data_IF_587411733038
#
_entry.id   IF_587411733038
#
_cell.length_a   1.000
_cell.length_b   1.000
_cell.length_c   1.000
_cell.angle_alpha   90.00
_cell.angle_beta   90.00
_cell.angle_gamma   90.00
#
_symmetry.space_group_name_H-M   'P 1'
#
loop_
_entity.id
_entity.type
_entity.pdbx_description
1 polymer ?
#
# COMPACT_ATOMS: atom_id res chain seq x y z
N UNK A 1 -1.08 -0.69 -8.27
CA UNK A 1 -2.75 -1.61 -8.38
C UNK A 1 -3.34 -0.92 -7.44
N UNK A 2 -4.48 -0.16 -7.17
CA UNK A 2 -5.37 0.34 -6.21
C UNK A 2 -6.83 -0.15 -5.83
N UNK A 3 -7.23 -0.91 -4.59
CA UNK A 3 -8.89 -1.31 -5.35
C UNK A 3 -8.71 -2.03 -4.04
N UNK A 4 -10.35 -2.34 -4.42
CA UNK A 4 -10.56 -3.72 -3.10
C UNK A 4 -10.13 -4.42 -3.82
N UNK A 5 -10.16 -6.17 -2.88
CA UNK A 5 -9.33 -7.47 -2.73
C UNK A 5 -9.28 -8.13 -1.64
N UNK A 6 -8.85 -9.12 -1.76
CA UNK A 6 -8.53 -10.26 -0.49
C UNK A 6 -7.48 -11.27 -0.83
N UNK A 7 -7.37 -12.04 -0.05
CA UNK A 7 -6.21 -12.77 0.13
C UNK A 7 -5.86 -14.00 -1.49
N UNK A 8 -6.80 -13.42 -2.27
CA UNK A 8 -7.13 -14.16 -3.10
C UNK A 8 -6.82 -13.44 -4.73
N UNK A 9 -7.44 -12.36 -4.39
CA UNK A 9 -7.48 -11.44 -5.45
C UNK A 9 -7.50 -10.02 -5.40
N UNK A 10 -7.44 -9.34 -6.58
CA UNK A 10 -7.47 -7.67 -6.43
C UNK A 10 -8.69 -7.61 -7.43
N UNK A 11 -9.28 -6.42 -7.49
CA UNK A 11 -10.61 -6.04 -8.36
C UNK A 11 -10.33 -4.36 -8.87
N UNK A 12 -10.37 -3.79 -9.42
CA UNK A 12 -10.64 -2.51 -10.16
C UNK A 12 -11.79 -1.79 -9.87
N UNK A 13 -12.05 -1.08 -11.24
CA UNK A 13 -12.80 -0.36 -11.26
C UNK A 13 -14.77 -1.34 -11.13
N UNK A 14 -15.34 -0.93 -10.70
CA UNK A 14 -16.61 -1.33 -10.07
C UNK A 14 -16.50 -2.93 -9.46
N UNK A 15 -15.88 -2.96 -8.92
CA UNK A 15 -14.99 -4.18 -8.32
C UNK A 15 -15.10 -5.37 -9.71
N UNK A 16 -14.53 -4.96 -10.41
CA UNK A 16 -13.89 -6.38 -11.51
C UNK A 16 -12.64 -6.98 -11.20
N UNK A 17 -12.76 -7.93 -10.97
CA UNK A 17 -11.51 -8.54 -11.00
C UNK A 17 -10.37 -8.21 -12.14
N UNK A 18 -9.26 -8.01 -11.78
CA UNK A 18 -8.47 -8.10 -12.60
C UNK A 18 -7.49 -8.97 -12.23
N UNK A 19 -6.70 -9.37 -11.37
CA UNK A 19 -5.82 -10.22 -10.96
C UNK A 19 -6.44 -11.57 -10.19
N UNK A 20 -6.53 -12.32 -10.12
CA UNK A 20 -7.10 -13.76 -9.31
C UNK A 20 -6.37 -14.94 -9.23
N UNK A 21 -5.71 -15.99 -7.92
CA UNK A 21 -4.63 -16.72 -7.47
C UNK A 21 -5.47 -18.08 -8.59
N UNK A 22 -4.42 -19.00 -9.39
CA UNK A 22 -5.05 -19.60 -10.00
C UNK A 22 -5.46 -19.43 -11.16
N UNK A 23 -5.50 -18.15 -11.77
CA UNK A 23 -5.90 -17.68 -12.97
C UNK A 23 -5.12 -16.90 -14.08
N UNK A 24 -4.60 -15.89 -13.54
CA UNK A 24 -3.81 -14.98 -14.65
C UNK A 24 -2.66 -14.02 -13.19
N UNK A 25 -2.49 -14.46 -12.44
CA UNK A 25 -1.65 -14.10 -11.59
C UNK A 25 0.04 -14.49 -12.16
N UNK A 26 0.23 -15.25 -13.43
CA UNK A 26 1.08 -15.13 -14.63
C UNK A 26 1.37 -13.82 -15.05
N UNK A 27 0.03 -12.79 -15.30
CA UNK A 27 1.17 -11.54 -16.04
C UNK A 27 1.89 -10.56 -14.97
N UNK A 28 2.08 -10.94 -13.56
CA UNK A 28 3.02 -10.32 -13.21
C UNK A 28 4.65 -10.75 -12.65
N UNK A 29 5.02 -11.87 -13.93
CA UNK A 29 5.91 -12.54 -14.27
C UNK A 29 7.32 -11.59 -14.74
N UNK A 30 8.31 -11.26 -13.76
CA UNK A 30 9.45 -10.59 -14.43
C UNK A 30 8.93 -9.02 -13.82
N UNK A 31 7.81 -8.78 -13.03
CA UNK A 31 7.80 -7.73 -12.75
C UNK A 31 8.12 -6.90 -11.30
N UNK A 32 8.29 -6.00 -10.80
CA UNK A 32 7.96 -5.43 -9.31
C UNK A 32 6.49 -5.02 -9.51
N UNK A 33 5.88 -5.39 -8.46
CA UNK A 33 4.31 -5.14 -8.17
C UNK A 33 4.14 -4.52 -6.79
N UNK A 34 3.46 -3.07 -7.28
CA UNK A 34 2.84 -2.65 -5.82
C UNK A 34 1.47 -2.82 -5.74
N UNK A 35 0.71 -3.05 -4.69
CA UNK A 35 -0.60 -3.19 -4.56
C UNK A 35 -1.10 -2.25 -3.27
N UNK A 36 -1.66 -1.38 -3.41
CA UNK A 36 -2.62 -0.96 -2.31
C UNK A 36 -4.17 -1.78 -2.20
N UNK A 37 -4.22 -3.15 -1.68
CA UNK A 37 -5.34 -3.31 -1.53
C UNK A 37 -5.62 -4.35 -0.16
N UNK A 38 -6.58 -5.20 0.44
CA UNK A 38 -6.55 -5.76 1.65
C UNK A 38 -5.89 -7.09 1.59
N UNK A 39 -5.10 -7.16 2.38
CA UNK A 39 -4.66 -8.91 2.22
C UNK A 39 -3.99 -9.50 1.76
N UNK A 40 -4.00 -8.91 0.15
CA UNK A 40 -3.09 -9.14 -0.74
C UNK A 40 -2.01 -9.97 -0.58
N UNK A 41 -0.87 -9.25 -0.22
CA UNK A 41 0.21 -10.10 0.18
C UNK A 41 0.28 -11.08 1.39
N UNK A 42 -0.87 -11.99 1.85
CA UNK A 42 -1.20 -13.07 2.84
C UNK A 42 -1.19 -13.76 1.76
N UNK A 43 -1.53 -13.62 0.59
CA UNK A 43 -1.82 -15.02 -0.28
C UNK A 43 -1.51 -14.69 -1.44
N UNK A 44 -2.20 -13.87 -2.60
CA UNK A 44 -1.86 -13.50 -3.78
C UNK A 44 -0.35 -12.99 -4.10
N UNK A 45 0.36 -12.05 -3.44
CA UNK A 45 1.65 -12.00 -3.11
C UNK A 45 2.54 -12.96 -2.85
N UNK A 46 2.03 -14.02 -2.67
CA UNK A 46 3.06 -15.00 -2.31
C UNK A 46 3.05 -16.07 -3.30
N UNK A 47 1.92 -16.42 -4.05
CA UNK A 47 1.70 -16.97 -5.08
C UNK A 47 2.23 -16.22 -6.09
N UNK A 48 2.42 -14.95 -6.67
CA UNK A 48 2.74 -14.21 -7.19
C UNK A 48 3.97 -14.28 -7.24
N UNK A 49 4.99 -14.05 -6.20
CA UNK A 49 6.21 -14.43 -6.12
C UNK A 49 7.13 -15.52 -5.96
N UNK A 50 6.37 -16.30 -5.58
CA UNK A 50 6.62 -17.83 -6.48
C UNK A 50 6.54 -18.30 -7.75
N UNK A 51 5.55 -18.00 -8.52
CA UNK A 51 5.54 -18.04 -9.56
C UNK A 51 6.72 -17.27 -10.89
N UNK A 52 7.06 -16.42 -9.99
CA UNK A 52 8.39 -15.52 -11.28
C UNK A 52 7.96 -13.98 -10.92
N UNK A 53 7.15 -13.82 -10.59
CA UNK A 53 7.21 -12.10 -9.57
C UNK A 53 8.53 -11.68 -8.92
N UNK A 54 9.22 -10.89 -9.53
CA UNK A 54 10.11 -10.10 -8.88
C UNK A 54 10.59 -9.89 -7.45
N UNK A 55 9.66 -8.90 -7.34
CA UNK A 55 8.86 -8.14 -5.62
C UNK A 55 8.04 -7.75 -5.76
N UNK A 56 6.71 -7.99 -5.03
CA UNK A 56 6.03 -7.55 -4.13
C UNK A 56 5.63 -6.99 -3.28
N UNK A 57 5.19 -5.92 -3.19
CA UNK A 57 4.84 -4.85 -2.02
C UNK A 57 3.08 -4.40 -1.76
N UNK A 58 2.65 -5.04 -0.69
CA UNK A 58 1.61 -5.09 -0.15
C UNK A 58 1.26 -4.79 1.20
N UNK A 59 0.54 -5.56 1.55
CA UNK A 59 -0.41 -5.57 2.46
C UNK A 59 -0.73 -7.14 3.50
N UNK A 60 -0.28 -7.65 4.40
CA UNK A 60 -0.68 -8.83 4.93
C UNK A 60 -2.10 -8.62 5.73
N UNK A 61 -2.67 -7.49 5.87
CA UNK A 61 -3.63 -7.26 6.72
C UNK A 61 -4.35 -5.65 5.94
N UNK A 62 -5.82 -6.13 6.47
CA UNK A 62 -6.26 -4.73 5.58
C UNK A 62 -6.25 -3.75 5.61
N UNK A 63 -5.60 -2.70 4.51
CA UNK A 63 -5.48 -1.58 4.70
C UNK A 63 -6.56 -0.61 5.18
N UNK A 64 -6.54 0.52 5.88
CA UNK A 64 -7.35 1.82 6.68
C UNK A 64 -6.98 2.71 5.57
N UNK A 65 -7.99 3.58 5.40
CA UNK A 65 -7.76 4.80 4.81
C UNK A 65 -8.38 5.45 5.76
N UNK A 66 -7.94 6.77 6.31
CA UNK A 66 -8.51 7.47 7.08
C UNK A 66 -8.94 8.51 6.39
N UNK A 67 -9.74 8.88 6.40
CA UNK A 67 -10.65 10.34 6.02
C UNK A 67 -11.97 11.19 6.70
N UNK A 68 -11.75 12.80 6.44
CA UNK A 68 -12.86 13.61 6.83
C UNK A 68 -13.99 13.12 5.91
N UNK A 69 -15.21 12.83 6.69
CA UNK A 69 -16.45 12.48 6.25
C UNK A 69 -17.24 13.64 5.40
N UNK A 70 -16.44 14.83 5.02
CA UNK A 70 -17.02 15.62 4.37
C UNK A 70 -15.84 15.93 2.51
N UNK A 71 -15.00 14.78 2.85
CA UNK A 71 -13.99 14.97 1.97
C UNK A 71 -13.97 13.60 1.19
N UNK A 72 -15.34 12.89 1.28
CA UNK A 72 -14.87 11.38 0.74
C UNK A 72 -14.67 11.46 -0.72
N UNK A 73 -15.63 12.46 -1.48
CA UNK A 73 -15.61 12.56 -2.78
C UNK A 73 -14.13 13.22 -3.21
N UNK A 74 -13.23 13.57 -2.35
CA UNK A 74 -12.00 14.63 -3.00
C UNK A 74 -10.94 14.24 -1.55
N UNK A 75 -10.54 13.15 -2.06
CA UNK A 75 -9.54 12.54 -0.41
C UNK A 75 -8.01 13.10 -1.17
N UNK A 76 -8.20 13.50 -2.50
CA UNK A 76 -6.94 14.46 -2.41
C UNK A 76 -6.37 15.97 -1.81
N UNK A 77 -7.61 16.50 -1.33
CA UNK A 77 -7.89 17.36 -0.53
C UNK A 77 -7.90 17.13 0.72
N UNK A 78 -8.07 16.23 1.17
CA UNK A 78 -8.59 15.83 2.21
C UNK A 78 -7.00 15.63 3.40
N UNK A 79 -6.84 16.94 4.26
CA UNK A 79 -5.57 16.81 5.43
C UNK A 79 -5.60 15.28 5.92
N UNK A 80 -6.99 14.67 6.36
CA UNK A 80 -6.18 13.09 7.01
C UNK A 80 -6.02 11.83 6.41
N UNK A 81 -6.68 11.98 4.61
CA UNK A 81 -6.49 11.34 3.97
C UNK A 81 -4.90 11.02 3.63
N UNK A 82 -4.38 12.70 2.99
CA UNK A 82 -3.12 12.95 2.65
C UNK A 82 -2.19 12.12 3.52
N UNK A 83 -2.08 12.19 4.84
CA UNK A 83 -1.60 11.65 5.64
C UNK A 83 -1.00 9.68 5.34
N UNK A 84 -1.94 9.37 4.86
CA UNK A 84 -1.63 7.88 4.48
C UNK A 84 -1.55 7.59 2.89
N UNK A 85 -2.07 8.98 2.35
CA UNK A 85 -1.89 8.38 0.72
C UNK A 85 -0.59 9.00 -0.08
N UNK A 86 0.33 9.84 0.63
CA UNK A 86 1.34 10.55 0.40
C UNK A 86 2.62 9.14 0.70
N UNK A 87 2.44 9.00 1.89
CA UNK A 87 3.63 7.96 1.93
C UNK A 87 3.73 6.21 1.23
N UNK A 88 2.34 6.28 0.96
CA UNK A 88 1.96 4.67 0.16
C UNK A 88 1.87 5.50 -0.67
N UNK A 89 2.53 6.60 -1.69
CA UNK A 89 2.66 7.11 -3.31
C UNK A 89 3.99 7.15 -3.62
N UNK A 90 4.97 7.46 -2.30
CA UNK A 90 6.47 7.50 -2.52
C UNK A 90 6.62 6.06 -2.84
N UNK A 91 6.11 4.68 -2.62
CA UNK A 91 6.61 3.87 -2.88
C UNK A 91 6.86 3.83 -5.01
N UNK A 92 5.55 3.72 -5.60
CA UNK A 92 5.23 4.01 -6.64
C UNK A 92 6.81 4.83 -7.23
N UNK A 93 6.65 5.96 -6.54
CA UNK A 93 7.26 7.50 -7.19
C UNK A 93 8.89 6.86 -7.11
N UNK A 94 9.52 6.22 -5.75
CA UNK A 94 10.96 6.00 -5.76
C UNK A 94 11.08 5.06 -6.33
N UNK A 95 10.24 3.84 -6.89
CA UNK A 95 10.65 2.79 -7.64
C UNK A 95 10.89 3.66 -9.52
N UNK A 96 9.79 4.62 -9.85
CA UNK A 96 10.17 5.15 -11.09
C UNK A 96 11.89 6.08 -11.39
N UNK A 97 12.12 6.55 -10.12
CA UNK A 97 13.72 7.02 -9.79
C UNK A 97 14.59 6.35 -9.79
N UNK A 98 14.46 5.32 -9.93
CA UNK A 98 15.33 4.11 -9.77
C UNK A 98 15.99 3.76 -8.46
N UNK A 99 15.18 3.95 -7.40
CA UNK A 99 15.57 3.17 -6.48
C UNK A 99 14.95 1.90 -6.22
N UNK A 100 15.35 1.18 -5.39
CA UNK A 100 15.37 -0.31 -4.90
C UNK A 100 14.40 -0.39 -4.68
N UNK A 101 13.72 -1.92 -4.42
CA UNK A 101 12.59 -1.95 -3.82
C UNK A 101 12.84 -1.97 -2.00
N UNK A 102 13.43 -2.36 -1.47
CA UNK A 102 13.78 -2.14 -0.06
C UNK A 102 13.78 -0.30 0.32
N UNK A 103 14.56 0.49 -0.51
CA UNK A 103 14.76 1.69 -0.74
C UNK A 103 13.30 2.57 -0.56
N UNK A 104 12.31 2.11 -1.39
CA UNK A 104 11.19 2.77 -2.06
C UNK A 104 10.32 2.20 -0.60
N UNK A 105 10.50 0.85 -0.38
CA UNK A 105 9.69 0.50 1.31
C UNK A 105 9.89 1.32 1.77
N UNK A 106 11.67 1.23 2.74
CA UNK A 106 12.16 2.21 3.73
C UNK A 106 11.51 3.92 3.70
N UNK A 107 11.36 4.32 2.47
CA UNK A 107 10.90 5.64 2.60
C UNK A 107 9.73 5.81 2.70
N UNK A 108 8.48 4.91 2.34
CA UNK A 108 7.46 5.19 2.52
C UNK A 108 6.85 4.53 4.10
N UNK A 109 7.89 3.75 4.85
CA UNK A 109 7.54 3.63 6.26
C UNK A 109 8.28 4.33 7.13
N UNK A 110 9.56 5.29 6.86
CA UNK A 110 9.61 6.48 7.21
C UNK A 110 8.79 7.89 7.41
N UNK A 111 8.12 7.50 6.40
CA UNK A 111 6.96 8.68 6.11
C UNK A 111 5.65 8.36 6.99
N UNK A 112 5.35 7.17 6.96
CA UNK A 112 3.94 6.55 7.81
C UNK A 112 4.66 7.08 9.12
N UNK A 113 6.11 6.46 9.88
CA UNK A 113 6.02 6.64 10.83
C UNK A 113 6.28 8.52 11.31
N UNK A 114 7.02 9.32 10.14
CA UNK A 114 6.60 10.47 10.37
C UNK A 114 5.36 11.34 10.61
N UNK A 115 4.29 10.96 9.75
CA UNK A 115 2.69 11.12 9.92
C UNK A 115 2.42 11.00 11.05
N UNK A 116 2.57 9.22 11.84
CA UNK A 116 2.17 8.93 12.69
C UNK A 116 2.84 9.83 14.08
N UNK A 117 3.95 9.83 14.02
CA UNK A 117 3.99 10.92 15.45
C UNK A 117 3.34 12.67 15.09
N UNK A 118 3.61 12.87 13.96
CA UNK A 118 2.87 14.44 14.21
C UNK A 118 1.33 14.16 14.45
N UNK A 119 0.35 12.48 14.33
CA UNK A 119 -1.05 12.83 14.56
C UNK A 119 -0.90 12.63 15.47
N UNK A 120 -0.04 12.25 16.59
CA UNK A 120 0.00 12.04 18.20
C UNK A 120 0.08 13.06 18.77
N UNK A 121 0.79 14.00 18.08
CA UNK A 121 0.98 15.45 18.63
C UNK A 121 -0.20 16.37 18.66
N UNK A 122 0.01 17.52 19.94
CA UNK A 122 -0.75 18.29 20.48
C UNK A 122 -0.98 19.50 18.95
N UNK A 123 0.07 19.21 17.57
CA UNK A 123 -0.77 19.91 16.84
C UNK A 123 -1.91 19.70 15.61
N UNK A 124 -2.00 18.29 15.40
CA UNK A 124 -3.12 17.73 14.91
C UNK A 124 -4.33 17.58 15.40
N UNK A 125 -5.35 17.66 14.66
CA UNK A 125 -6.55 18.00 14.78
C UNK A 125 -7.21 16.62 15.41
N UNK A 126 -8.20 16.76 15.94
CA UNK A 126 -8.92 15.56 16.44
C UNK A 126 -9.18 14.58 15.34
N UNK A 127 -9.63 14.64 14.38
CA UNK A 127 -9.88 13.89 13.18
C UNK A 127 -8.27 13.28 13.01
N UNK A 128 -7.64 14.20 12.98
CA UNK A 128 -6.20 13.19 12.87
C UNK A 128 -5.83 12.25 14.13
N UNK A 129 -5.87 12.92 15.07
CA UNK A 129 -5.67 11.48 16.13
C UNK A 129 -6.01 10.35 16.00
N UNK A 130 -7.52 11.02 15.73
CA UNK A 130 -8.44 9.62 15.81
C UNK A 130 -8.35 8.58 14.43
N UNK A 131 -7.06 9.21 13.71
CA UNK A 131 -7.26 8.18 12.28
C UNK A 131 -5.75 7.64 12.82
N UNK A 132 -5.20 8.08 13.77
CA UNK A 132 -3.63 7.63 13.95
C UNK A 132 -3.61 5.82 14.19
N UNK A 133 -4.18 5.07 14.91
CA UNK A 133 -4.29 3.87 14.56
C UNK A 133 -4.42 3.00 13.43
N UNK A 134 -5.27 3.36 12.84
CA UNK A 134 -5.30 2.98 10.85
C UNK A 134 -4.06 3.33 10.05
N UNK A 135 -3.24 4.38 10.15
CA UNK A 135 -2.00 4.85 10.04
C UNK A 135 -1.10 3.67 10.36
N UNK A 136 -0.77 3.52 11.60
CA UNK A 136 -0.02 2.51 12.41
C UNK A 136 -0.34 1.05 12.08
N UNK A 137 -1.19 0.44 11.77
CA UNK A 137 -2.05 -0.59 11.00
C UNK A 137 -1.31 -1.05 9.77
N UNK A 138 -1.35 0.21 8.66
CA UNK A 138 -1.12 0.23 7.66
C UNK A 138 0.35 -0.04 7.34
N UNK A 139 1.68 0.97 8.81
CA UNK A 139 2.58 0.57 8.60
C UNK A 139 2.98 -0.30 9.00
N UNK A 140 2.60 -1.37 10.21
CA UNK A 140 2.96 -2.63 10.39
C UNK A 140 2.66 -3.86 9.67
N UNK A 141 1.64 -3.41 8.80
CA UNK A 141 0.91 -4.60 7.81
C UNK A 141 1.56 -4.53 6.91
N UNK A 142 2.35 -3.64 5.77
CA UNK A 142 2.59 -3.42 4.67
C UNK A 142 4.43 -4.29 4.54
N UNK A 143 4.20 -4.70 3.73
CA UNK A 143 5.45 -6.23 3.52
C UNK A 143 6.24 -5.96 2.14
N UNK A 144 7.35 -6.22 2.14
CA UNK A 144 7.83 -6.84 0.96
C UNK A 144 8.37 -8.38 0.98
N UNK A 145 7.78 -8.61 -0.16
CA UNK A 145 8.20 -10.41 -0.64
C UNK A 145 9.05 -10.43 -2.15
N UNK A 146 9.56 -11.49 -1.74
CA UNK A 146 10.66 -11.04 -3.20
C UNK A 146 11.82 -10.58 -3.14
N UNK A 147 12.48 -9.97 -3.87
CA UNK A 147 13.80 -9.67 -4.15
C UNK A 147 13.59 -8.11 -3.82
N UNK A 148 14.35 -7.93 -2.83
CA UNK A 148 13.90 -6.73 -2.14
C UNK A 148 15.02 -5.42 -3.03
N UNK A 149 16.47 -6.32 -3.64
CA UNK A 149 17.30 -5.06 -3.56
C UNK A 149 17.06 -4.59 -5.43
N UNK A 150 16.25 -5.11 -5.97
CA UNK A 150 16.07 -4.70 -7.48
C UNK A 150 15.65 -3.36 -7.63
N UNK A 151 15.64 -3.20 -8.70
CA UNK A 151 15.71 -1.83 -9.20
C UNK A 151 14.48 -1.62 -10.67
N UNK A 152 13.60 -1.03 -10.78
CA UNK A 152 12.62 -0.50 -11.89
C UNK A 152 13.88 -0.66 -13.55
#
# INVERSE_FOLDING_TARGET
MNGHGNENCIAGDKDKIILESGVNETLLNDKIVYVRSCNVAAGLGVICVRNGTIAFIGYVKKYSLGYTPSSMFHPLKDKVAKLFLEPSNLIPISLIKGNSVKDSYRKSQAALLKNFIFMLSTRATKEQRDAAPSLWRNRKYQVVLGNENVTM
#
